data_IF_784952649907
#
_entry.id   IF_784952649907
#
_cell.length_a   1.000
_cell.length_b   1.000
_cell.length_c   1.000
_cell.angle_alpha   90.00
_cell.angle_beta   90.00
_cell.angle_gamma   90.00
#
_symmetry.space_group_name_H-M   'P 1'
#
loop_
_entity.id
_entity.type
_entity.pdbx_description
1 polymer ?
#
# COMPACT_ATOMS: atom_id res chain seq x y z
N UNK A 1 -19.57 17.82 4.63
CA UNK A 1 -18.95 16.10 4.42
C UNK A 1 -19.61 16.33 2.47
N UNK A 2 -18.44 16.44 1.83
CA UNK A 2 -18.87 15.83 0.02
C UNK A 2 -19.62 14.77 -0.20
N UNK A 3 -20.36 14.71 -0.74
CA UNK A 3 -20.99 13.61 -1.23
C UNK A 3 -20.11 12.75 -2.66
N UNK A 4 -19.46 11.98 -1.72
CA UNK A 4 -18.77 11.06 -2.78
C UNK A 4 -19.68 10.60 -3.95
N UNK A 5 -19.69 10.74 -5.12
CA UNK A 5 -20.23 10.51 -6.15
C UNK A 5 -20.59 8.85 -6.55
N UNK A 6 -21.76 8.66 -6.70
CA UNK A 6 -21.70 7.28 -7.10
C UNK A 6 -20.77 6.33 -7.57
N UNK A 7 -20.43 6.86 -8.36
CA UNK A 7 -19.46 6.10 -9.27
C UNK A 7 -18.25 6.06 -8.77
N UNK A 8 -17.79 6.54 -8.02
CA UNK A 8 -16.72 6.27 -7.09
C UNK A 8 -16.56 5.27 -5.91
N UNK A 9 -17.58 4.97 -5.58
CA UNK A 9 -18.39 4.39 -4.44
C UNK A 9 -17.89 2.54 -5.55
N UNK A 10 -19.03 2.80 -6.80
CA UNK A 10 -18.31 1.11 -7.55
C UNK A 10 -17.30 0.95 -7.91
N UNK A 11 -16.32 2.13 -8.28
CA UNK A 11 -15.18 1.77 -8.80
C UNK A 11 -13.99 1.39 -7.48
N UNK A 12 -14.43 2.03 -6.04
CA UNK A 12 -13.34 1.35 -5.40
C UNK A 12 -14.01 -0.22 -4.97
N UNK A 13 -15.12 -0.24 -4.32
CA UNK A 13 -15.55 -1.44 -4.45
C UNK A 13 -14.94 -3.02 -5.66
N UNK A 14 -14.71 -2.41 -6.47
CA UNK A 14 -14.57 -3.17 -7.88
C UNK A 14 -13.14 -3.00 -7.84
N UNK A 15 -11.92 -2.28 -7.02
CA UNK A 15 -11.01 -1.88 -6.97
C UNK A 15 -10.43 -2.79 -5.81
N UNK A 16 -11.17 -2.72 -4.37
CA UNK A 16 -11.02 -3.62 -3.52
C UNK A 16 -10.88 -5.17 -3.78
N UNK A 17 -11.69 -5.65 -4.55
CA UNK A 17 -12.17 -6.71 -5.04
C UNK A 17 -11.14 -7.27 -5.45
N UNK A 18 -10.41 -6.43 -6.77
CA UNK A 18 -9.72 -7.22 -7.45
C UNK A 18 -7.75 -7.59 -6.80
N UNK A 19 -8.06 -6.08 -5.98
CA UNK A 19 -7.01 -6.06 -5.07
C UNK A 19 -6.53 -7.58 -3.93
N UNK A 20 -7.94 -7.63 -3.20
CA UNK A 20 -8.13 -8.55 -2.52
C UNK A 20 -7.75 -10.33 -3.42
N UNK A 21 -8.43 -10.46 -3.99
CA UNK A 21 -8.05 -11.42 -5.08
C UNK A 21 -6.47 -12.00 -5.51
N UNK A 22 -5.64 -10.55 -5.66
CA UNK A 22 -4.45 -10.70 -6.16
C UNK A 22 -3.51 -11.03 -4.82
N UNK A 23 -4.13 -10.00 -3.66
CA UNK A 23 -3.36 -10.49 -2.14
C UNK A 23 -3.58 -11.73 -1.82
N UNK A 24 -4.20 -12.43 -1.96
CA UNK A 24 -4.70 -13.81 -1.54
C UNK A 24 -4.37 -14.90 -2.27
N UNK A 25 -3.74 -14.32 -3.64
CA UNK A 25 -3.24 -15.11 -4.09
C UNK A 25 -3.65 -16.05 -5.25
N UNK A 26 -5.19 -15.72 -5.10
CA UNK A 26 -6.50 -16.22 -6.19
C UNK A 26 -6.32 -16.15 -7.78
N UNK A 27 -5.81 -14.70 -7.69
CA UNK A 27 -5.58 -13.79 -8.87
C UNK A 27 -3.52 -13.91 -9.23
N UNK A 28 -2.76 -15.15 -9.31
CA UNK A 28 -1.45 -15.41 -9.64
C UNK A 28 -0.44 -14.24 -10.38
N UNK A 29 0.24 -13.87 -10.38
CA UNK A 29 1.35 -13.43 -11.07
C UNK A 29 1.07 -13.32 -12.70
N UNK A 30 0.71 -12.67 -13.60
CA UNK A 30 0.61 -13.24 -14.74
C UNK A 30 -0.74 -13.42 -15.32
N UNK A 31 -1.50 -13.61 -14.35
CA UNK A 31 -3.18 -13.78 -14.21
C UNK A 31 -3.79 -12.54 -15.06
N UNK A 32 -4.68 -12.47 -16.44
CA UNK A 32 -5.61 -11.67 -17.18
C UNK A 32 -6.63 -11.26 -16.64
N UNK A 33 -6.80 -9.93 -16.07
CA UNK A 33 -7.91 -9.71 -15.98
C UNK A 33 -8.71 -8.60 -16.81
N UNK A 34 -10.23 -9.59 -16.88
CA UNK A 34 -10.60 -9.43 -17.87
C UNK A 34 -12.29 -8.53 -17.20
N UNK A 35 -12.37 -7.51 -18.02
CA UNK A 35 -13.65 -6.43 -17.76
C UNK A 35 -14.89 -7.17 -17.91
N UNK A 36 -14.94 -8.01 -18.79
CA UNK A 36 -16.84 -8.62 -18.86
C UNK A 36 -16.79 -10.07 -17.83
N UNK A 37 -15.39 -10.36 -17.35
CA UNK A 37 -15.82 -11.50 -16.01
C UNK A 37 -15.79 -10.54 -15.30
N UNK A 38 -15.41 -9.78 -14.54
CA UNK A 38 -15.35 -9.09 -13.60
C UNK A 38 -16.85 -8.19 -13.61
N UNK A 39 -17.23 -7.69 -14.74
CA UNK A 39 -18.47 -6.80 -14.67
C UNK A 39 -19.62 -8.50 -14.18
N UNK A 40 -19.77 -9.75 -14.92
CA UNK A 40 -21.20 -10.35 -14.29
C UNK A 40 -20.70 -10.97 -12.99
N UNK A 41 -19.40 -11.06 -12.20
CA UNK A 41 -19.33 -11.30 -11.13
C UNK A 41 -19.51 -10.30 -10.04
N UNK A 42 -19.53 -8.99 -9.89
CA UNK A 42 -19.92 -7.82 -9.33
C UNK A 42 -21.07 -7.42 -10.06
N UNK A 43 -21.76 -7.71 -10.57
CA UNK A 43 -23.11 -6.75 -11.56
C UNK A 43 -22.95 -5.46 -11.14
N UNK A 44 -22.27 -5.09 -12.27
CA UNK A 44 -21.35 -4.23 -11.96
C UNK A 44 -21.56 -3.74 -13.97
N UNK A 45 -21.53 -2.50 -14.00
CA UNK A 45 -21.34 -1.86 -15.96
C UNK A 45 -19.52 -1.83 -15.54
N UNK A 46 -18.96 -1.81 -17.02
CA UNK A 46 -17.88 -2.01 -17.58
C UNK A 46 -17.08 -0.56 -17.39
N UNK A 47 -17.46 0.88 -16.91
CA UNK A 47 -17.17 1.50 -16.57
C UNK A 47 -16.24 1.86 -15.66
N UNK A 48 -16.79 1.01 -14.19
CA UNK A 48 -16.47 1.66 -12.85
C UNK A 48 -15.14 0.43 -12.86
N UNK A 49 -15.82 -0.99 -13.84
CA UNK A 49 -14.59 -1.68 -13.36
C UNK A 49 -13.32 -1.27 -13.90
N UNK A 50 -13.51 -0.79 -15.46
CA UNK A 50 -12.10 -0.28 -16.43
C UNK A 50 -11.69 0.72 -14.94
N UNK A 51 -12.17 2.05 -14.57
CA UNK A 51 -11.40 2.87 -13.71
C UNK A 51 -10.84 2.03 -12.71
N UNK A 52 -11.56 0.93 -11.99
CA UNK A 52 -10.75 0.57 -11.07
C UNK A 52 -9.31 -0.49 -11.63
N UNK A 53 -9.45 -1.16 -13.01
CA UNK A 53 -8.07 -1.80 -13.19
C UNK A 53 -7.21 -0.44 -13.61
N UNK A 54 -7.49 0.77 -14.16
CA UNK A 54 -6.44 1.76 -14.25
C UNK A 54 -5.81 1.76 -12.98
N UNK A 55 -6.84 2.42 -12.00
CA UNK A 55 -5.97 2.77 -10.08
C UNK A 55 -5.01 1.77 -9.92
N UNK A 56 -5.22 0.37 -10.59
CA UNK A 56 -4.75 -0.76 -9.52
C UNK A 56 -3.07 -1.14 -11.26
N UNK A 57 -2.97 -0.57 -11.93
CA UNK A 57 -2.53 -0.48 -12.84
C UNK A 57 -1.71 0.74 -12.70
N UNK A 58 -1.89 2.16 -11.63
CA UNK A 58 -0.61 2.91 -11.35
C UNK A 58 -0.55 2.53 -9.67
N UNK A 59 -1.23 1.81 -9.15
CA UNK A 59 -0.77 1.46 -7.93
C UNK A 59 0.01 0.17 -7.96
N UNK A 60 0.34 -0.01 -9.25
CA UNK A 60 1.81 -1.44 -9.42
C UNK A 60 1.22 -2.82 -9.37
N UNK A 61 -0.14 -2.83 -9.22
CA UNK A 61 -0.67 -4.21 -9.03
C UNK A 61 -1.55 -5.06 -10.14
N UNK A 62 -1.55 -4.20 -11.17
CA UNK A 62 -1.45 -4.63 -12.79
C UNK A 62 -0.63 -4.02 -13.73
N UNK A 63 -0.12 -4.55 -14.59
CA UNK A 63 0.41 -3.80 -15.90
C UNK A 63 -0.45 -4.13 -16.99
N UNK A 64 -1.09 -2.97 -18.00
CA UNK A 64 -1.50 -3.10 -19.15
C UNK A 64 -0.28 -3.33 -20.29
N UNK A 65 -0.80 -4.32 -21.08
CA UNK A 65 -0.02 -5.11 -21.73
C UNK A 65 -0.62 -4.71 -23.47
N UNK A 66 0.01 -3.80 -24.38
CA UNK A 66 -0.69 -3.31 -25.63
C UNK A 66 -1.72 -4.43 -26.05
N UNK A 67 -2.85 -4.23 -26.68
CA UNK A 67 -3.35 -5.40 -27.81
C UNK A 67 -4.05 -6.35 -26.63
N UNK A 68 -3.22 -6.67 -25.31
CA UNK A 68 -3.39 -7.85 -24.59
C UNK A 68 -4.36 -7.63 -23.20
N UNK A 69 -4.69 -6.44 -22.60
CA UNK A 69 -5.19 -6.23 -21.86
C UNK A 69 -4.23 -5.76 -20.12
N UNK A 70 -5.19 -5.87 -19.14
CA UNK A 70 -4.33 -5.59 -17.69
C UNK A 70 -4.01 -7.23 -17.39
N UNK A 71 -2.56 -7.49 -16.42
CA UNK A 71 -2.34 -8.40 -16.19
C UNK A 71 -1.61 -8.34 -14.99
N UNK A 72 -1.97 -9.55 -13.70
CA UNK A 72 -1.07 -9.46 -12.59
C UNK A 72 0.17 -9.14 -12.87
N UNK A 73 0.43 -8.08 -12.29
CA UNK A 73 2.11 -7.62 -11.94
C UNK A 73 3.03 -8.86 -11.05
N UNK A 74 3.95 -9.00 -11.41
CA UNK A 74 4.92 -9.69 -10.16
C UNK A 74 5.18 -8.76 -8.98
N UNK A 75 4.26 -8.59 -7.85
CA UNK A 75 4.83 -8.51 -6.33
C UNK A 75 5.25 -8.77 -5.68
N UNK A 76 5.87 -9.28 -5.79
CA UNK A 76 6.58 -10.21 -5.08
C UNK A 76 7.85 -9.69 -4.85
N UNK A 77 8.18 -9.16 -3.87
CA UNK A 77 9.46 -7.83 -3.45
C UNK A 77 10.49 -9.13 -3.42
N UNK A 78 11.58 -8.93 -4.08
CA UNK A 78 12.58 -10.39 -3.36
C UNK A 78 13.58 -9.74 -2.50
N UNK A 79 13.79 -10.93 -1.17
CA UNK A 79 14.43 -10.62 -0.01
C UNK A 79 15.65 -9.62 -0.03
N UNK A 80 16.39 -9.48 -1.97
CA UNK A 80 16.92 -8.20 -1.79
C UNK A 80 16.59 -7.10 -1.95
N UNK A 81 14.99 -6.75 -2.45
CA UNK A 81 14.98 -5.29 -2.70
C UNK A 81 14.54 -5.12 -1.41
N UNK A 82 13.64 -5.94 -0.70
CA UNK A 82 13.39 -5.73 0.38
C UNK A 82 14.63 -4.94 2.00
N UNK A 83 15.55 -5.86 2.01
CA UNK A 83 16.54 -5.22 2.39
C UNK A 83 17.37 -3.74 1.94
N UNK A 84 17.26 -4.01 0.21
CA UNK A 84 17.59 -2.39 -0.17
C UNK A 84 16.44 -1.12 0.13
N UNK A 85 15.79 -1.55 0.43
CA UNK A 85 14.34 -0.90 0.72
C UNK A 85 14.77 -0.32 2.25
N UNK A 86 15.09 -1.29 3.18
CA UNK A 86 15.03 -1.19 4.39
C UNK A 86 16.22 -0.50 4.58
N UNK A 87 17.24 -0.66 4.09
CA UNK A 87 18.92 0.09 3.87
C UNK A 87 18.00 1.43 3.51
N UNK A 88 17.99 1.91 2.72
CA UNK A 88 16.88 3.28 2.70
C UNK A 88 16.36 4.26 4.15
N UNK A 89 15.66 3.32 4.32
CA UNK A 89 14.61 3.61 5.60
C UNK A 89 15.73 3.77 6.66
N UNK A 90 16.31 3.10 7.02
CA UNK A 90 17.51 2.80 7.73
C UNK A 90 18.51 4.91 8.16
N UNK A 91 18.79 4.74 6.59
CA UNK A 91 19.55 5.96 6.39
C UNK A 91 19.07 7.16 6.17
N UNK A 92 17.65 7.12 6.02
CA UNK A 92 16.83 8.32 6.09
C UNK A 92 15.96 8.71 7.93
N UNK A 93 16.48 7.46 8.46
CA UNK A 93 16.18 7.57 9.64
C UNK A 93 17.19 8.63 10.99
N UNK A 94 18.68 7.65 10.16
CA UNK A 94 19.70 8.05 10.79
C UNK A 94 20.22 9.76 10.63
N UNK A 95 20.13 10.34 9.62
CA UNK A 95 20.21 11.43 8.98
C UNK A 95 19.27 12.37 9.57
N UNK A 96 17.68 11.86 9.49
CA UNK A 96 16.70 12.45 10.61
C UNK A 96 17.10 12.91 11.78
N UNK A 97 17.67 11.83 12.18
CA UNK A 97 18.09 11.78 13.99
C UNK A 97 18.83 12.91 14.76
N UNK A 98 20.08 12.43 13.71
CA UNK A 98 21.17 13.41 13.69
C UNK A 98 20.90 15.05 13.72
N UNK A 99 19.62 15.64 12.93
CA UNK A 99 19.34 16.58 12.82
C UNK A 99 18.59 17.37 13.75
N UNK A 100 17.60 16.26 14.39
CA UNK A 100 17.05 16.83 15.82
C UNK A 100 18.04 16.76 16.84
N UNK A 101 18.77 15.87 16.68
CA UNK A 101 19.91 16.27 17.90
C UNK A 101 20.68 17.35 17.65
N UNK A 102 21.05 17.59 16.66
CA UNK A 102 22.18 19.20 16.21
C UNK A 102 20.80 20.21 16.78
N UNK A 103 19.79 20.27 16.37
CA UNK A 103 18.12 21.08 17.09
C UNK A 103 18.51 21.58 18.61
N UNK A 104 18.42 20.71 19.00
CA UNK A 104 18.37 19.85 20.65
C UNK A 104 16.96 20.68 20.98
N UNK A 105 16.49 20.02 19.60
CA UNK A 105 14.99 20.17 20.14
C UNK A 105 14.38 18.56 20.71
N UNK A 106 13.54 19.38 22.05
CA UNK A 106 13.02 18.16 22.57
C UNK A 106 11.71 17.19 22.09
N UNK A 107 12.42 16.67 21.16
CA UNK A 107 10.46 15.70 20.54
C UNK A 107 10.12 14.58 21.73
N UNK A 108 8.85 14.65 21.81
CA UNK A 108 7.86 13.81 22.48
C UNK A 108 7.48 12.69 21.27
N UNK A 109 8.51 11.55 21.73
CA UNK A 109 8.07 10.51 20.76
C UNK A 109 7.28 9.02 21.33
N UNK A 110 6.41 9.22 22.65
CA UNK A 110 5.53 8.28 22.83
C UNK A 110 4.57 7.30 22.24
N UNK A 111 3.84 8.87 21.48
CA UNK A 111 2.95 8.11 20.14
C UNK A 111 4.08 7.10 19.14
N UNK A 112 5.09 7.53 19.04
CA UNK A 112 5.90 6.95 17.64
C UNK A 112 6.50 5.40 18.70
N UNK A 113 7.12 5.20 20.18
CA UNK A 113 7.20 4.16 20.59
C UNK A 113 6.40 3.43 20.93
N UNK A 114 4.87 3.79 20.98
CA UNK A 114 3.70 2.89 20.91
C UNK A 114 3.28 1.83 19.23
N UNK A 115 3.63 2.63 18.14
CA UNK A 115 3.44 2.43 17.17
C UNK A 115 4.69 1.26 16.70
N UNK A 116 5.59 1.49 17.48
CA UNK A 116 6.68 0.81 16.94
C UNK A 116 6.74 -0.55 17.50
N UNK A 117 6.08 -0.73 19.32
CA UNK A 117 5.83 -1.82 19.76
C UNK A 117 4.28 -2.43 19.01
N UNK A 118 3.86 -1.75 18.37
CA UNK A 118 2.65 -2.72 17.77
C UNK A 118 3.19 -3.32 16.95
N UNK A 119 4.35 -2.90 15.76
CA UNK A 119 4.96 -3.33 14.49
C UNK A 119 5.44 -4.96 14.97
N UNK A 120 6.54 -4.49 16.24
CA UNK A 120 7.03 -5.57 16.77
C UNK A 120 6.21 -6.92 17.11
N UNK A 121 4.83 -6.65 17.79
CA UNK A 121 3.74 -7.69 18.14
C UNK A 121 3.34 -8.39 17.16
N UNK A 122 2.91 -7.58 16.00
CA UNK A 122 2.64 -8.14 14.73
C UNK A 122 3.30 -9.16 14.31
N UNK A 123 4.74 -8.68 14.11
CA UNK A 123 5.88 -9.60 13.69
C UNK A 123 5.97 -11.02 13.93
N UNK A 124 6.25 -10.93 15.48
CA UNK A 124 5.94 -12.17 16.26
C UNK A 124 4.49 -12.59 16.24
N UNK A 125 3.58 -12.19 16.19
CA UNK A 125 2.24 -12.81 15.62
C UNK A 125 2.02 -13.51 14.42
N UNK A 126 3.57 -13.12 13.66
CA UNK A 126 3.02 -13.27 11.86
C UNK A 126 1.62 -12.77 11.14
N UNK A 127 1.85 -11.80 12.04
CA UNK A 127 0.40 -10.87 11.20
C UNK A 127 0.85 -9.75 10.24
N UNK A 128 1.53 -10.12 9.56
CA UNK A 128 2.30 -9.67 8.71
C UNK A 128 1.73 -8.48 7.71
N UNK A 129 0.24 -8.73 7.54
CA UNK A 129 -0.46 -7.25 6.75
C UNK A 129 -0.49 -6.13 8.04
N UNK A 130 -0.98 -6.35 9.18
CA UNK A 130 -0.91 -5.79 10.01
C UNK A 130 0.07 -4.79 10.62
N UNK A 131 1.29 -5.40 10.66
CA UNK A 131 2.59 -5.05 10.63
C UNK A 131 2.90 -4.08 9.75
N UNK A 132 2.42 -4.74 8.46
CA UNK A 132 3.03 -3.78 7.10
C UNK A 132 2.00 -2.35 7.44
N UNK A 133 0.83 -2.33 7.40
CA UNK A 133 -0.33 -1.05 7.61
C UNK A 133 0.50 0.07 8.74
N UNK A 134 0.54 -0.59 10.24
CA UNK A 134 1.45 0.16 11.26
C UNK A 134 2.43 0.33 10.87
N UNK A 135 3.35 -0.25 10.19
CA UNK A 135 4.93 0.62 9.69
C UNK A 135 4.77 1.67 8.82
N UNK A 136 3.77 1.65 7.79
CA UNK A 136 3.34 2.78 7.07
C UNK A 136 2.89 4.29 8.15
N UNK A 137 1.90 3.55 9.23
CA UNK A 137 2.11 4.43 10.25
C UNK A 137 3.16 5.32 10.99
N UNK A 138 4.08 4.31 11.66
CA UNK A 138 5.14 4.69 11.92
C UNK A 138 6.23 5.40 10.99
N UNK A 139 6.30 5.51 10.08
CA UNK A 139 6.74 6.14 8.81
C UNK A 139 6.46 7.59 8.86
N UNK A 140 5.20 7.57 8.82
CA UNK A 140 4.19 8.72 8.89
C UNK A 140 4.13 9.61 10.02
N UNK A 141 4.06 9.10 10.64
CA UNK A 141 4.14 9.63 11.98
C UNK A 141 5.43 10.28 12.75
N UNK A 142 6.75 9.66 12.35
CA UNK A 142 8.08 9.93 12.59
C UNK A 142 8.64 11.46 11.50
N UNK A 143 7.97 11.39 10.01
CA UNK A 143 8.20 12.21 9.42
C UNK A 143 7.61 13.26 9.71
N UNK A 144 6.01 13.30 10.42
CA UNK A 144 5.23 14.71 10.94
C UNK A 144 5.83 14.97 11.84
N UNK A 145 6.52 14.76 12.77
CA UNK A 145 7.54 15.12 13.77
C UNK A 145 8.90 15.63 13.43
N UNK A 146 9.09 15.63 12.40
CA UNK A 146 10.30 16.24 11.67
C UNK A 146 10.03 17.69 10.85
N UNK A 147 8.78 17.17 10.94
CA UNK A 147 8.62 18.83 9.72
C UNK A 147 7.37 19.92 10.76
N UNK A 148 7.56 19.75 12.03
CA UNK A 148 6.81 20.38 12.70
C UNK A 148 8.02 21.49 12.95
N UNK A 149 7.59 22.76 12.88
CA UNK A 149 8.86 23.74 13.35
C UNK A 149 7.68 24.58 13.85
#
# INVERSE_FOLDING_TARGET
MPKIAKGNRLENVAFEYIKNKITTGEYPTGYRVVEAKLSQELNMSRTPIRRAIINLCHSGFLVHQYNRGAFVQNTEVTITEFFSRMKLVELLMYESTEKLILREDYIVVDDIIEIAEKVIQYEKNKEYELMRDTFEDFIVAFIGKLNND
#
